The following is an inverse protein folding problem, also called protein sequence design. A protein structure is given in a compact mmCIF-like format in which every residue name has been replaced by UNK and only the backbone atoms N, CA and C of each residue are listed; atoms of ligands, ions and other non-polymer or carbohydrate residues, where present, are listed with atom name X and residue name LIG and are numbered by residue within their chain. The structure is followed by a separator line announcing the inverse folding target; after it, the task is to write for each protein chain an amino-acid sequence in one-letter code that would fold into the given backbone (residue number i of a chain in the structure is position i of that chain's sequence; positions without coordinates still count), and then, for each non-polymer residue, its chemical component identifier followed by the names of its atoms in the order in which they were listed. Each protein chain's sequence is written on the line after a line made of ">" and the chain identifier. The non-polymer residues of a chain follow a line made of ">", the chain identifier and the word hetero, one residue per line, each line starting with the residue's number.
data_IF_979696681896
#
_entry.id   IF_979696681896
#
_cell.length_a   1.000
_cell.length_b   1.000
_cell.length_c   1.000
_cell.angle_alpha   90.00
_cell.angle_beta   90.00
_cell.angle_gamma   90.00
#
_symmetry.space_group_name_H-M   'P 1'
#
loop_
_entity.id
_entity.type
_entity.pdbx_description
1 polymer ?
#
# COMPACT_ATOMS: atom_id res chain seq x y z
N UNK A 1 -35.30 -18.04 -64.95
CA UNK A 1 -37.11 -18.47 -65.34
C UNK A 1 -37.98 -17.80 -64.09
N UNK A 2 -38.68 -16.56 -63.99
CA UNK A 2 -39.91 -16.51 -64.89
C UNK A 2 -40.54 -16.21 -63.52
N UNK A 3 -41.50 -15.09 -62.90
CA UNK A 3 -42.71 -14.42 -63.36
C UNK A 3 -43.36 -13.97 -62.31
N UNK A 4 -43.73 -12.75 -61.67
CA UNK A 4 -44.99 -11.80 -61.94
C UNK A 4 -46.06 -12.56 -61.18
N UNK A 5 -47.00 -12.05 -60.46
CA UNK A 5 -47.37 -10.61 -61.00
C UNK A 5 -48.67 -10.45 -59.78
N UNK A 6 -48.87 -8.76 -59.22
CA UNK A 6 -49.98 -8.09 -58.91
C UNK A 6 -51.41 -8.61 -58.72
N UNK A 7 -52.19 -7.91 -57.92
CA UNK A 7 -52.23 -6.56 -57.84
C UNK A 7 -53.86 -6.70 -57.01
N UNK A 8 -53.89 -5.60 -56.75
CA UNK A 8 -55.38 -4.68 -57.10
C UNK A 8 -56.46 -4.25 -55.68
N UNK A 9 -57.13 -3.96 -55.20
CA UNK A 9 -57.51 -3.16 -55.21
C UNK A 9 -59.33 -3.36 -55.10
N UNK A 10 -59.82 -2.67 -53.90
CA UNK A 10 -61.18 -2.00 -53.99
C UNK A 10 -61.73 -1.89 -52.35
N UNK A 11 -62.02 -0.68 -51.87
CA UNK A 11 -63.02 0.39 -51.52
C UNK A 11 -64.03 -0.51 -51.41
N UNK A 12 -64.73 -0.06 -50.10
CA UNK A 12 -66.05 0.99 -49.48
C UNK A 12 -66.10 1.17 -48.30
N UNK A 13 -66.47 2.60 -48.23
CA UNK A 13 -67.02 3.25 -47.18
C UNK A 13 -68.25 3.27 -46.24
N UNK A 14 -68.28 3.55 -45.24
CA UNK A 14 -69.56 3.45 -44.44
C UNK A 14 -69.31 3.62 -43.40
N UNK A 15 -70.10 4.57 -42.69
CA UNK A 15 -71.06 5.43 -41.85
C UNK A 15 -70.38 5.53 -40.18
N UNK A 16 -70.58 6.80 -39.61
CA UNK A 16 -70.15 7.29 -38.40
C UNK A 16 -70.98 6.69 -37.25
N UNK A 17 -70.19 6.40 -36.10
CA UNK A 17 -71.13 6.51 -35.03
C UNK A 17 -70.48 7.34 -34.07
N UNK A 18 -70.29 8.90 -33.36
CA UNK A 18 -69.77 9.72 -32.33
C UNK A 18 -70.34 8.79 -31.37
N UNK A 19 -68.91 8.30 -30.35
CA UNK A 19 -69.08 8.39 -29.22
C UNK A 19 -68.12 8.59 -28.56
N UNK A 20 -68.32 9.52 -27.80
CA UNK A 20 -67.28 10.22 -27.01
C UNK A 20 -66.20 8.99 -25.59
N UNK A 21 -64.93 8.85 -26.18
CA UNK A 21 -63.58 8.31 -24.94
C UNK A 21 -63.03 10.21 -24.78
N UNK A 22 -63.53 9.95 -23.47
CA UNK A 22 -62.74 10.57 -22.36
C UNK A 22 -61.31 9.96 -22.65
N UNK A 23 -60.16 10.93 -23.12
CA UNK A 23 -59.02 10.54 -22.93
C UNK A 23 -58.22 10.46 -21.68
N UNK A 24 -57.97 9.76 -20.40
CA UNK A 24 -57.57 9.30 -19.70
C UNK A 24 -56.00 9.84 -20.04
N UNK A 25 -55.52 10.98 -20.13
CA UNK A 25 -53.95 11.22 -19.67
C UNK A 25 -53.53 10.45 -18.18
N UNK A 26 -52.84 9.01 -18.83
CA UNK A 26 -51.83 8.57 -17.93
C UNK A 26 -51.02 9.87 -17.87
N UNK A 27 -50.57 10.26 -16.51
CA UNK A 27 -49.63 10.87 -16.68
C UNK A 27 -48.62 9.60 -16.00
N UNK A 28 -47.90 9.14 -16.52
CA UNK A 28 -46.49 8.65 -16.52
C UNK A 28 -45.40 9.49 -15.60
N UNK A 29 -45.57 9.21 -14.39
CA UNK A 29 -44.52 10.08 -13.95
C UNK A 29 -43.12 9.83 -14.16
N UNK A 30 -42.76 11.03 -15.39
CA UNK A 30 -41.51 10.76 -15.26
C UNK A 30 -40.57 10.55 -14.49
N UNK A 31 -40.17 9.25 -14.42
CA UNK A 31 -38.83 9.07 -13.41
C UNK A 31 -37.60 10.27 -13.83
N UNK A 32 -37.70 10.94 -12.56
CA UNK A 32 -36.37 11.95 -13.08
C UNK A 32 -35.30 10.86 -13.24
N UNK A 33 -34.35 10.98 -14.39
CA UNK A 33 -33.22 10.24 -14.57
C UNK A 33 -32.48 11.34 -13.40
N UNK A 34 -32.01 10.44 -12.41
CA UNK A 34 -30.94 10.95 -11.84
C UNK A 34 -29.66 11.10 -12.23
N UNK A 35 -29.75 12.20 -12.87
CA UNK A 35 -28.33 12.48 -13.37
C UNK A 35 -27.16 11.24 -12.86
N UNK A 36 -26.65 10.45 -13.73
CA UNK A 36 -25.68 10.00 -13.33
C UNK A 36 -24.55 10.83 -13.08
N UNK A 37 -24.22 10.69 -11.94
CA UNK A 37 -23.22 11.20 -11.11
C UNK A 37 -21.46 11.45 -11.59
N UNK A 38 -20.91 12.53 -11.65
CA UNK A 38 -19.41 11.95 -12.50
C UNK A 38 -18.44 11.04 -11.67
N UNK A 39 -17.69 10.25 -12.91
CA UNK A 39 -17.03 9.27 -12.21
C UNK A 39 -16.14 9.75 -10.68
N UNK A 40 -15.69 8.59 -9.68
CA UNK A 40 -14.50 9.60 -8.57
C UNK A 40 -13.51 9.40 -9.34
N UNK A 41 -12.16 10.21 -9.45
CA UNK A 41 -11.00 10.23 -10.12
C UNK A 41 -10.24 9.55 -9.14
N UNK A 42 -9.32 8.59 -9.13
CA UNK A 42 -8.65 8.20 -8.51
C UNK A 42 -7.21 8.43 -9.45
N UNK A 43 -6.17 9.21 -8.90
CA UNK A 43 -4.88 9.32 -9.29
C UNK A 43 -4.13 8.50 -8.34
N UNK A 44 -3.32 7.37 -9.20
CA UNK A 44 -2.25 6.45 -8.59
C UNK A 44 -1.04 7.03 -9.43
N UNK A 45 0.18 7.28 -7.94
CA UNK A 45 1.65 7.85 -8.68
C UNK A 45 2.04 6.50 -7.72
N UNK A 46 2.50 5.20 -8.96
CA UNK A 46 3.33 4.27 -7.83
C UNK A 46 4.52 3.89 -8.95
N UNK A 47 5.62 3.22 -8.45
CA UNK A 47 6.45 2.65 -8.94
C UNK A 47 5.54 1.12 -10.42
N UNK A 48 5.76 1.73 -11.83
CA UNK A 48 5.61 0.59 -12.54
C UNK A 48 7.11 0.06 -13.08
N UNK A 49 8.22 0.68 -12.93
CA UNK A 49 9.55 0.54 -13.38
C UNK A 49 10.29 -0.14 -12.37
N UNK A 50 11.65 -0.38 -13.15
CA UNK A 50 12.57 -0.76 -12.42
C UNK A 50 12.47 -1.63 -10.99
N UNK A 51 13.62 -1.57 -9.81
CA UNK A 51 13.22 -2.49 -8.71
C UNK A 51 11.92 -2.55 -8.04
N UNK A 52 11.41 -1.74 -8.02
CA UNK A 52 10.32 -1.66 -7.53
C UNK A 52 8.88 -2.08 -8.24
N UNK A 53 8.82 -2.34 -9.42
CA UNK A 53 7.38 -2.51 -10.38
C UNK A 53 6.67 -3.60 -9.85
N UNK A 54 7.45 -4.56 -9.21
CA UNK A 54 6.20 -5.43 -8.29
C UNK A 54 5.62 -5.07 -7.53
N UNK A 55 6.05 -3.66 -6.78
CA UNK A 55 5.43 -3.60 -5.70
C UNK A 55 4.49 -2.35 -5.69
N UNK A 56 4.43 -1.60 -6.88
CA UNK A 56 3.85 -0.56 -7.42
C UNK A 56 2.39 -1.37 -8.24
N UNK A 57 2.66 -2.42 -8.87
CA UNK A 57 1.68 -3.32 -9.45
C UNK A 57 0.77 -4.16 -8.43
N UNK A 58 1.57 -5.00 -7.26
CA UNK A 58 1.07 -5.61 -6.41
C UNK A 58 -0.16 -4.65 -5.35
N UNK A 59 0.17 -3.31 -5.50
CA UNK A 59 -0.42 -2.48 -4.14
C UNK A 59 -1.75 -1.59 -5.97
N UNK A 60 -1.36 -1.56 -6.73
CA UNK A 60 -2.09 -1.09 -7.72
C UNK A 60 -3.63 -2.40 -7.61
N UNK A 61 -3.39 -3.97 -8.13
CA UNK A 61 -4.09 -5.03 -8.29
C UNK A 61 -4.89 -5.31 -6.98
N UNK A 62 -4.00 -4.96 -5.85
CA UNK A 62 -5.23 -5.41 -4.64
C UNK A 62 -6.25 -4.18 -4.59
N UNK A 63 -5.76 -3.14 -4.54
CA UNK A 63 -6.51 -1.91 -4.33
C UNK A 63 -7.77 -2.08 -5.73
N UNK A 64 -7.81 -2.24 -6.83
CA UNK A 64 -8.87 -2.58 -7.66
C UNK A 64 -9.49 -3.87 -7.37
N UNK A 65 -8.92 -5.05 -7.70
CA UNK A 65 -9.95 -5.87 -6.78
C UNK A 65 -10.46 -5.51 -5.32
N UNK A 66 -10.19 -5.07 -4.55
CA UNK A 66 -11.03 -4.78 -3.74
C UNK A 66 -12.20 -4.04 -4.12
N UNK A 67 -11.70 -3.06 -5.03
CA UNK A 67 -13.26 -2.09 -5.26
C UNK A 67 -14.17 -2.76 -6.03
N UNK A 68 -13.80 -4.04 -7.15
CA UNK A 68 -14.43 -4.70 -7.76
C UNK A 68 -15.61 -5.86 -7.17
N UNK A 69 -14.32 -6.20 -6.04
CA UNK A 69 -15.35 -7.10 -5.12
C UNK A 69 -16.46 -6.14 -4.56
N UNK A 70 -16.44 -4.93 -4.39
CA UNK A 70 -17.67 -4.29 -3.57
C UNK A 70 -18.31 -3.41 -4.85
N UNK A 71 -18.27 -4.31 -5.91
CA UNK A 71 -19.07 -3.72 -7.04
C UNK A 71 -18.76 -3.26 -7.96
N UNK A 72 -17.21 -2.84 -8.07
CA UNK A 72 -16.90 -2.02 -8.93
C UNK A 72 -16.70 -0.30 -8.65
N UNK A 73 -17.69 0.29 -7.71
CA UNK A 73 -17.89 1.65 -7.73
C UNK A 73 -17.95 2.14 -6.30
N UNK A 74 -17.43 3.23 -5.79
CA UNK A 74 -17.57 3.94 -4.42
C UNK A 74 -18.44 4.97 -4.23
N UNK A 75 -18.88 4.88 -3.09
CA UNK A 75 -20.60 5.47 -2.85
C UNK A 75 -21.54 5.61 -4.04
N UNK A 76 -21.59 4.47 -5.07
CA UNK A 76 -22.94 4.62 -6.17
C UNK A 76 -21.74 4.85 -7.30
N UNK A 77 -20.63 5.59 -7.02
CA UNK A 77 -20.27 6.48 -8.36
C UNK A 77 -19.40 5.31 -9.12
N UNK A 78 -19.25 5.67 -10.64
CA UNK A 78 -18.27 4.70 -11.46
C UNK A 78 -17.01 5.08 -10.84
N UNK A 79 -15.64 5.04 -11.09
CA UNK A 79 -14.31 5.30 -11.10
C UNK A 79 -13.49 5.24 -12.11
N UNK A 80 -12.82 6.42 -12.14
CA UNK A 80 -11.95 6.57 -13.15
C UNK A 80 -10.24 6.71 -12.62
N UNK A 81 -9.44 5.52 -13.26
CA UNK A 81 -8.55 5.38 -12.85
C UNK A 81 -7.48 6.07 -13.63
N UNK A 82 -6.03 7.37 -13.22
CA UNK A 82 -5.18 8.11 -14.00
C UNK A 82 -4.36 7.36 -12.95
N UNK A 83 -3.39 6.04 -13.77
CA UNK A 83 -2.23 5.73 -13.35
C UNK A 83 -0.75 6.77 -14.27
N UNK A 84 0.21 7.37 -13.01
CA UNK A 84 1.53 7.68 -13.42
C UNK A 84 2.55 6.90 -12.83
N UNK A 85 3.81 6.02 -13.21
CA UNK A 85 4.88 5.71 -13.04
C UNK A 85 5.41 6.74 -12.06
N UNK A 86 5.96 6.36 -10.89
CA UNK A 86 6.85 7.65 -10.24
C UNK A 86 8.01 7.04 -10.64
N UNK A 87 8.99 5.98 -11.68
CA UNK A 87 9.87 5.65 -11.91
C UNK A 87 11.25 5.75 -10.67
N UNK A 88 10.58 5.83 -9.92
CA UNK A 88 11.11 6.01 -8.61
C UNK A 88 12.29 7.64 -8.26
N UNK A 89 11.95 8.20 -9.15
CA UNK A 89 12.10 9.58 -9.15
C UNK A 89 11.90 10.55 -8.32
N UNK A 90 12.55 11.32 -7.41
CA UNK A 90 12.09 11.92 -6.32
C UNK A 90 11.95 13.65 -7.32
N UNK A 91 13.35 13.70 -7.90
CA UNK A 91 12.75 15.30 -8.63
C UNK A 91 11.80 15.03 -9.45
N UNK A 92 11.12 14.11 -9.95
CA UNK A 92 10.07 14.05 -11.07
C UNK A 92 8.78 14.04 -10.03
N UNK A 93 8.63 14.15 -8.67
CA UNK A 93 7.55 13.47 -7.51
C UNK A 93 6.72 15.10 -8.02
N UNK A 94 7.37 16.42 -8.03
CA UNK A 94 6.43 17.68 -7.48
C UNK A 94 5.54 17.24 -9.39
N UNK A 95 6.14 16.83 -10.20
CA UNK A 95 5.73 18.04 -11.88
C UNK A 95 4.61 16.62 -11.50
N UNK A 96 4.96 15.39 -10.92
CA UNK A 96 3.98 14.63 -11.26
C UNK A 96 2.49 14.31 -10.75
N UNK A 97 3.11 14.96 -9.17
CA UNK A 97 2.12 15.43 -8.41
C UNK A 97 0.73 16.47 -8.91
N UNK A 98 1.30 17.49 -9.37
CA UNK A 98 0.47 18.34 -9.77
C UNK A 98 -0.08 18.03 -11.12
N UNK A 99 0.37 17.36 -11.80
CA UNK A 99 -0.35 16.64 -13.05
C UNK A 99 -1.25 16.42 -12.73
N UNK A 100 -1.41 15.13 -11.64
CA UNK A 100 -2.34 14.74 -11.03
C UNK A 100 -3.48 15.66 -10.10
N UNK A 101 -3.06 16.69 -9.52
CA UNK A 101 -3.94 17.79 -9.11
C UNK A 101 -4.47 18.46 -9.63
N UNK A 102 -4.27 19.19 -11.02
CA UNK A 102 -3.91 20.30 -11.89
C UNK A 102 -4.47 19.88 -12.62
N UNK A 103 -4.35 19.08 -13.50
CA UNK A 103 -4.68 18.42 -15.11
C UNK A 103 -5.43 17.66 -15.14
N UNK A 104 -5.30 15.92 -14.53
CA UNK A 104 -6.31 15.01 -14.13
C UNK A 104 -7.40 16.04 -13.30
N UNK A 105 -7.20 16.71 -12.22
CA UNK A 105 -8.60 17.08 -11.38
C UNK A 105 -8.67 15.74 -10.42
N UNK A 106 -7.73 14.94 -9.61
CA UNK A 106 -8.53 13.76 -9.16
C UNK A 106 -8.84 13.97 -7.38
N UNK A 107 -10.00 13.21 -7.06
CA UNK A 107 -10.46 13.81 -5.76
C UNK A 107 -9.91 12.31 -4.58
N UNK A 108 -9.21 11.70 -5.52
CA UNK A 108 -8.10 11.05 -4.36
C UNK A 108 -6.88 10.73 -5.52
N UNK A 109 -5.84 10.65 -4.38
CA UNK A 109 -4.42 10.72 -4.26
C UNK A 109 -3.96 9.57 -4.18
N UNK A 110 -3.65 8.42 -4.36
CA UNK A 110 -3.03 7.33 -4.34
C UNK A 110 -1.43 6.85 -4.18
N UNK A 111 -0.65 6.89 -3.19
CA UNK A 111 0.54 6.87 -3.88
C UNK A 111 1.47 7.40 -2.44
N UNK A 112 3.00 7.15 -2.41
CA UNK A 112 4.12 6.60 -3.40
C UNK A 112 4.64 5.50 -2.52
N UNK A 113 5.68 4.57 -3.51
CA UNK A 113 6.67 3.67 -2.22
C UNK A 113 7.86 4.46 -1.81
N UNK A 114 8.43 5.15 -2.44
CA UNK A 114 9.47 5.97 -2.03
C UNK A 114 9.13 6.58 -1.52
N UNK A 115 10.39 6.91 -0.10
CA UNK A 115 9.59 7.69 1.05
C UNK A 115 10.22 9.55 1.17
N UNK A 116 11.21 9.61 0.12
CA UNK A 116 11.18 11.04 -0.56
C UNK A 116 10.65 11.85 -1.11
N UNK A 117 9.69 10.62 -2.40
CA UNK A 117 8.56 10.60 -3.22
C UNK A 117 7.38 10.76 -2.17
N UNK A 118 7.26 10.56 -1.27
CA UNK A 118 6.26 10.85 -0.35
C UNK A 118 6.53 12.24 0.62
N UNK A 119 7.92 12.36 0.68
CA UNK A 119 8.13 13.72 1.98
C UNK A 119 7.74 14.74 0.70
N UNK A 120 7.69 14.63 -0.46
CA UNK A 120 7.89 15.89 -1.78
C UNK A 120 6.44 15.68 -2.33
N UNK A 121 5.48 15.15 -2.37
CA UNK A 121 4.24 15.20 -2.16
C UNK A 121 3.30 15.61 -1.33
N UNK A 122 3.47 15.25 -0.13
CA UNK A 122 3.01 15.62 1.07
C UNK A 122 3.63 17.35 1.40
N UNK A 123 4.83 17.90 1.40
CA UNK A 123 4.71 19.14 1.17
C UNK A 123 3.83 20.18 0.12
N UNK A 124 3.51 19.37 -1.14
CA UNK A 124 2.58 19.71 -1.84
C UNK A 124 0.96 19.81 -1.37
N UNK A 125 0.70 19.06 -0.92
CA UNK A 125 -0.28 18.07 -0.14
C UNK A 125 -1.05 18.99 1.03
N UNK A 126 0.46 19.49 2.41
CA UNK A 126 -0.03 20.10 3.21
C UNK A 126 -0.18 21.61 2.82
N UNK A 127 -0.12 22.26 1.76
CA UNK A 127 -0.60 23.77 1.18
C UNK A 127 -1.68 23.53 0.49
N UNK A 128 -2.74 22.60 0.40
CA UNK A 128 -3.98 22.17 0.17
C UNK A 128 -4.86 21.84 0.86
N UNK A 129 -6.28 21.59 0.70
CA UNK A 129 -7.39 20.60 1.07
C UNK A 129 -7.29 19.79 0.35
N UNK A 130 -7.69 19.71 -0.98
CA UNK A 130 -7.96 18.76 -1.80
C UNK A 130 -6.48 18.88 -2.60
N UNK A 131 -6.38 17.39 -3.27
CA UNK A 131 -7.71 15.86 -3.05
C UNK A 131 -6.67 15.07 -1.95
N UNK A 132 -7.47 14.30 -1.27
CA UNK A 132 -7.06 13.57 -0.15
C UNK A 132 -6.00 12.52 -0.57
N UNK A 133 -4.85 12.69 0.05
CA UNK A 133 -3.68 11.57 -0.01
C UNK A 133 -3.57 10.89 0.20
N UNK A 134 -3.96 9.63 -0.05
CA UNK A 134 -3.38 8.23 0.71
C UNK A 134 -2.75 7.43 0.75
N UNK A 135 -1.30 7.11 1.48
CA UNK A 135 0.09 6.38 0.72
C UNK A 135 0.08 4.99 1.66
N UNK A 136 -0.15 4.33 0.33
CA UNK A 136 -0.25 2.60 0.49
C UNK A 136 0.74 1.86 0.66
N UNK A 137 2.29 2.85 0.68
CA UNK A 137 3.16 2.15 1.28
C UNK A 137 4.41 2.99 1.82
N UNK A 138 4.86 3.93 1.22
CA UNK A 138 6.04 4.58 1.50
C UNK A 138 5.77 5.32 2.95
N UNK A 139 6.78 4.81 4.02
CA UNK A 139 6.53 4.53 5.23
C UNK A 139 7.01 5.88 5.74
N UNK A 140 7.61 6.97 5.10
CA UNK A 140 8.54 8.04 5.90
C UNK A 140 8.20 8.85 6.75
N UNK A 141 8.46 8.74 8.16
CA UNK A 141 8.37 9.16 9.32
C UNK A 141 7.60 10.59 9.25
N UNK A 142 8.60 11.21 8.49
CA UNK A 142 8.02 12.92 8.10
C UNK A 142 6.51 12.90 7.69
N UNK A 143 6.05 12.32 7.13
CA UNK A 143 4.91 12.10 6.61
C UNK A 143 3.71 12.03 7.68
N UNK A 144 3.35 11.53 8.87
CA UNK A 144 3.13 11.27 9.85
C UNK A 144 3.75 11.86 11.32
N UNK A 145 4.94 12.89 10.73
CA UNK A 145 5.14 13.29 11.93
C UNK A 145 5.34 14.86 11.58
N UNK A 146 6.52 15.64 10.76
CA UNK A 146 6.56 17.38 10.56
C UNK A 146 6.16 17.66 9.51
N UNK A 147 5.31 16.72 8.31
CA UNK A 147 4.55 16.90 7.36
C UNK A 147 3.35 16.57 7.39
N UNK A 148 2.36 16.13 8.59
CA UNK A 148 1.46 15.34 8.38
C UNK A 148 0.26 16.31 8.49
N UNK A 149 -1.17 16.12 7.72
CA UNK A 149 -1.30 17.32 7.59
C UNK A 149 -2.65 16.77 7.32
N UNK A 150 -3.88 17.21 7.64
CA UNK A 150 -5.72 16.87 7.72
C UNK A 150 -6.01 16.26 6.52
N UNK A 151 -5.40 16.38 5.22
CA UNK A 151 -5.62 15.42 4.07
C UNK A 151 -4.57 14.46 3.78
N UNK A 152 -3.59 14.15 4.39
CA UNK A 152 -2.83 13.21 4.40
C UNK A 152 -3.44 11.65 5.17
N UNK A 153 -3.59 10.92 4.40
CA UNK A 153 -3.54 9.71 5.11
C UNK A 153 -2.35 8.29 5.14
N UNK A 154 -2.55 7.39 5.37
CA UNK A 154 -1.89 6.41 5.48
C UNK A 154 -2.30 5.19 5.82
N UNK A 155 -2.15 3.89 4.99
CA UNK A 155 -2.64 2.58 5.29
C UNK A 155 -1.69 1.36 5.09
N UNK A 156 -0.06 2.38 5.49
CA UNK A 156 0.57 0.99 5.70
C UNK A 156 1.45 1.19 6.99
N UNK A 157 2.63 1.35 7.02
CA UNK A 157 3.36 1.79 8.25
C UNK A 157 4.04 2.78 7.98
N UNK A 158 4.56 3.42 9.43
CA UNK A 158 5.50 4.92 9.18
C UNK A 158 7.01 3.55 8.95
N UNK A 159 8.16 3.92 8.79
CA UNK A 159 9.41 3.32 8.90
C UNK A 159 9.87 2.48 10.11
N UNK A 160 9.71 3.95 11.12
CA UNK A 160 9.53 3.47 12.78
C UNK A 160 8.78 1.76 13.15
N UNK A 161 7.97 1.73 12.92
CA UNK A 161 6.56 0.19 13.06
C UNK A 161 7.77 -0.85 13.14
N UNK A 162 7.75 -1.08 11.65
CA UNK A 162 8.35 -1.93 11.51
C UNK A 162 10.18 -2.75 11.58
N UNK A 163 10.37 -1.39 11.76
CA UNK A 163 12.10 -1.40 12.49
C UNK A 163 12.44 -2.12 13.75
N UNK A 164 11.86 -0.77 14.72
CA UNK A 164 12.29 -0.93 16.18
C UNK A 164 11.65 -2.01 16.65
N UNK A 165 10.80 -2.95 16.58
CA UNK A 165 10.21 -3.97 17.58
C UNK A 165 11.85 -5.17 16.96
N UNK A 166 11.78 -5.21 15.48
CA UNK A 166 13.25 -5.66 14.65
C UNK A 166 14.89 -5.64 15.98
N UNK A 167 15.00 -4.22 16.23
CA UNK A 167 15.92 -3.93 17.08
C UNK A 167 15.76 -4.28 18.59
N UNK A 168 14.82 -4.50 19.27
CA UNK A 168 14.26 -4.63 20.52
C UNK A 168 14.43 -6.44 20.66
N UNK A 169 13.83 -7.15 19.35
CA UNK A 169 14.18 -8.48 19.34
C UNK A 169 15.75 -8.68 19.22
N UNK A 170 16.78 -8.26 18.17
CA UNK A 170 17.85 -8.62 18.33
C UNK A 170 18.77 -8.68 20.11
N UNK A 171 18.10 -7.33 20.84
CA UNK A 171 18.74 -7.74 22.41
C UNK A 171 17.74 -8.33 22.85
N UNK A 172 16.84 -9.21 22.98
CA UNK A 172 16.04 -9.96 23.82
C UNK A 172 16.69 -11.58 23.03
N UNK A 173 17.60 -11.64 22.05
CA UNK A 173 18.00 -12.94 21.52
C UNK A 173 19.32 -12.60 22.08
N UNK A 174 19.90 -11.89 23.00
CA UNK A 174 21.38 -11.96 23.81
C UNK A 174 22.45 -10.86 22.87
N UNK A 175 22.52 -10.61 21.91
CA UNK A 175 23.27 -9.95 20.78
C UNK A 175 23.76 -8.17 21.60
N UNK A 176 24.74 -8.34 21.58
CA UNK A 176 25.00 -6.67 21.92
C UNK A 176 26.12 -5.90 21.30
N UNK A 177 26.37 -6.26 19.67
CA UNK A 177 26.70 -5.79 18.80
C UNK A 177 26.20 -5.96 17.62
N UNK A 178 26.09 -4.92 16.58
CA UNK A 178 25.25 -5.10 15.66
C UNK A 178 26.36 -4.45 14.58
N UNK A 179 26.07 -4.45 12.96
CA UNK A 179 26.10 -3.68 11.85
C UNK A 179 24.67 -3.36 11.38
N UNK A 180 24.36 -2.15 10.86
CA UNK A 180 23.40 -1.81 10.30
C UNK A 180 24.01 -1.74 8.75
N UNK A 181 23.31 -1.75 7.78
CA UNK A 181 23.31 -2.12 6.17
C UNK A 181 22.04 -1.14 5.31
N UNK A 182 21.98 -0.76 4.97
CA UNK A 182 21.16 0.20 3.95
C UNK A 182 21.33 0.68 2.71
N UNK A 183 20.40 0.86 1.87
CA UNK A 183 20.87 1.98 0.88
C UNK A 183 20.23 3.17 1.60
N UNK A 184 21.00 4.11 1.30
CA UNK A 184 20.85 5.48 1.71
C UNK A 184 19.69 6.46 1.05
N UNK A 185 18.42 6.43 1.48
CA UNK A 185 17.38 7.07 1.10
C UNK A 185 16.74 6.91 2.48
N UNK A 186 15.54 7.76 2.52
CA UNK A 186 14.78 8.35 3.91
C UNK A 186 14.26 7.12 4.22
N UNK A 187 13.51 5.57 3.68
CA UNK A 187 13.48 4.43 4.35
C UNK A 187 14.35 4.29 4.59
N UNK A 188 16.09 3.44 3.68
CA UNK A 188 17.25 2.96 4.97
C UNK A 188 17.42 4.20 6.33
N UNK A 189 17.88 4.98 5.89
CA UNK A 189 18.46 5.77 7.12
C UNK A 189 16.89 5.81 7.96
N UNK A 190 15.89 5.98 8.19
CA UNK A 190 15.33 5.72 8.92
C UNK A 190 14.81 4.43 9.93
N UNK A 191 14.95 3.39 9.10
CA UNK A 191 14.63 1.98 9.19
C UNK A 191 15.91 1.81 10.46
N UNK A 192 17.33 1.66 9.79
CA UNK A 192 18.46 1.78 10.43
C UNK A 192 18.38 2.68 11.55
N UNK A 193 18.07 3.54 12.10
CA UNK A 193 17.80 4.54 13.11
C UNK A 193 17.12 3.93 14.00
N UNK A 194 15.74 3.56 13.72
CA UNK A 194 14.91 3.31 14.27
C UNK A 194 15.41 1.46 14.95
N UNK A 195 15.57 0.57 13.88
CA UNK A 195 16.25 -0.46 14.42
C UNK A 195 17.64 -0.23 15.63
N UNK A 196 18.40 0.96 15.61
CA UNK A 196 19.44 0.84 16.67
C UNK A 196 18.65 1.13 17.71
N UNK A 197 17.67 2.68 17.53
CA UNK A 197 16.78 2.93 19.08
C UNK A 197 16.35 1.62 19.33
N UNK A 198 15.60 0.88 18.86
CA UNK A 198 15.21 -0.34 19.78
C UNK A 198 16.00 -1.50 19.91
N UNK A 199 17.62 -1.44 19.40
CA UNK A 199 18.00 -2.21 19.51
C UNK A 199 18.95 -1.93 21.19
N UNK A 200 18.91 -0.18 21.22
CA UNK A 200 20.00 -0.03 22.46
C UNK A 200 19.01 -0.04 23.89
N UNK A 201 17.57 0.22 23.36
CA UNK A 201 16.73 -0.03 24.35
C UNK A 201 17.01 -1.47 25.48
N UNK A 202 17.56 -2.51 24.94
CA UNK A 202 18.52 -4.00 25.68
C UNK A 202 20.04 -3.86 25.68
N UNK A 203 20.16 -2.65 25.86
CA UNK A 203 21.71 -2.80 25.91
C UNK A 203 22.58 -2.69 24.95
N UNK A 204 22.15 -2.86 23.71
CA UNK A 204 23.05 -3.38 22.42
C UNK A 204 23.35 -1.77 21.44
N UNK A 205 24.11 -2.42 20.73
CA UNK A 205 24.82 -0.78 20.12
C UNK A 205 25.32 -1.50 18.90
N UNK A 206 25.21 -0.60 18.09
CA UNK A 206 25.21 -0.49 16.34
C UNK A 206 27.09 0.03 16.50
N UNK A 207 28.07 -0.70 16.01
CA UNK A 207 29.52 -0.55 16.15
C UNK A 207 29.77 -0.24 14.38
N UNK A 208 28.69 -0.33 13.67
CA UNK A 208 28.87 0.55 12.04
C UNK A 208 27.60 0.37 10.87
N UNK A 209 27.42 1.27 10.93
CA UNK A 209 26.22 1.76 9.84
C UNK A 209 26.99 1.68 8.12
N UNK A 210 25.95 1.34 7.76
CA UNK A 210 26.84 0.86 6.25
C UNK A 210 25.75 1.39 5.47
N UNK A 211 25.80 2.76 4.40
CA UNK A 211 24.99 3.39 3.47
C UNK A 211 25.19 3.23 2.15
N UNK A 212 24.47 2.58 1.69
CA UNK A 212 25.09 2.55 0.13
C UNK A 212 23.89 2.91 -1.03
N UNK A 213 24.61 4.28 -1.96
CA UNK A 213 23.69 5.01 -2.35
C UNK A 213 22.68 4.05 -3.48
N UNK A 214 20.77 4.37 -3.10
CA UNK A 214 20.35 3.65 -3.97
C UNK A 214 19.90 4.07 -5.42
N UNK A 215 19.72 3.20 -6.05
CA UNK A 215 19.93 1.48 -6.25
C UNK A 215 20.99 0.55 -6.11
N UNK A 216 21.80 1.08 -5.83
CA UNK A 216 22.85 0.17 -6.00
C UNK A 216 23.32 -0.86 -4.81
N UNK A 217 23.12 -2.35 -5.67
CA UNK A 217 23.41 -3.71 -5.60
C UNK A 217 25.04 -4.44 -4.81
N UNK A 218 25.96 -3.53 -5.15
CA UNK A 218 27.14 -4.38 -5.26
C UNK A 218 27.45 -3.80 -3.96
N UNK A 219 27.33 -5.19 -3.10
CA UNK A 219 27.37 -5.81 -2.12
C UNK A 219 28.63 -6.06 -1.30
N UNK A 220 29.70 -6.68 -2.35
CA UNK A 220 31.01 -7.36 -1.58
C UNK A 220 32.27 -6.89 -0.43
N UNK A 221 32.35 -5.62 -1.37
CA UNK A 221 33.02 -4.89 -0.18
C UNK A 221 32.52 -4.50 1.18
N UNK A 222 31.24 -4.69 1.82
CA UNK A 222 30.55 -3.80 2.71
C UNK A 222 30.36 -5.49 3.61
N UNK A 223 29.77 -6.43 2.38
CA UNK A 223 30.11 -8.07 3.34
C UNK A 223 31.70 -8.37 3.83
N UNK A 224 32.59 -7.75 3.09
CA UNK A 224 34.19 -8.00 3.77
C UNK A 224 34.19 -7.47 4.49
N UNK A 225 33.89 -6.20 4.65
CA UNK A 225 34.09 -5.33 6.29
C UNK A 225 33.16 -5.64 7.46
N UNK A 226 31.53 -6.37 7.17
CA UNK A 226 30.76 -6.91 8.40
C UNK A 226 31.69 -8.23 8.80
N UNK A 227 32.11 -9.01 7.96
CA UNK A 227 33.42 -10.27 8.20
C UNK A 227 34.65 -9.48 8.63
N UNK A 228 35.18 -8.61 8.73
CA UNK A 228 36.23 -8.26 9.40
C UNK A 228 35.54 -7.80 10.96
N UNK A 229 34.36 -6.55 11.36
CA UNK A 229 34.27 -6.32 12.22
C UNK A 229 33.62 -7.40 13.11
N UNK A 230 32.81 -8.72 13.06
CA UNK A 230 32.76 -9.45 13.74
C UNK A 230 31.73 -9.24 14.64
N UNK A 231 30.77 -8.42 13.95
CA UNK A 231 29.29 -8.61 15.12
C UNK A 231 29.10 -9.41 15.28
N UNK A 232 27.70 -9.26 16.72
CA UNK A 232 26.84 -10.68 16.84
C UNK A 232 26.15 -10.52 15.95
N UNK A 233 25.55 -9.70 15.05
CA UNK A 233 24.44 -9.74 14.33
C UNK A 233 24.46 -8.47 13.42
N UNK A 234 23.56 -8.99 12.32
CA UNK A 234 23.39 -7.86 11.00
C UNK A 234 22.02 -7.16 11.02
N UNK A 235 21.85 -5.67 11.14
CA UNK A 235 20.36 -5.52 10.47
C UNK A 235 20.44 -4.65 9.52
N UNK A 236 19.62 -5.43 8.92
CA UNK A 236 19.56 -4.62 7.23
C UNK A 236 18.29 -4.41 6.70
N UNK A 237 18.16 -3.58 5.52
CA UNK A 237 16.85 -3.00 4.56
C UNK A 237 17.35 -2.87 3.29
N UNK A 238 17.09 -3.66 2.54
CA UNK A 238 16.29 -3.81 1.18
C UNK A 238 15.19 -4.15 0.96
N UNK A 239 14.84 -4.30 -0.63
CA UNK A 239 13.54 -4.66 -0.87
C UNK A 239 13.73 -4.92 -2.18
N UNK A 240 12.91 -5.73 -2.65
CA UNK A 240 12.43 -6.48 -4.00
C UNK A 240 14.06 -7.00 -4.74
N UNK A 241 14.33 -7.21 -6.32
CA UNK A 241 15.20 -7.43 -6.43
C UNK A 241 16.55 -7.35 -5.55
N UNK A 242 16.71 -6.03 -5.02
CA UNK A 242 18.04 -5.61 -4.39
C UNK A 242 17.83 -6.53 -3.04
N UNK A 243 17.16 -6.94 -2.52
CA UNK A 243 16.65 -8.05 -1.38
C UNK A 243 17.26 -9.46 -1.84
N UNK A 244 16.43 -9.58 -2.55
CA UNK A 244 17.08 -10.95 -3.20
C UNK A 244 18.66 -11.20 -3.30
N UNK A 245 19.21 -10.09 -4.22
CA UNK A 245 20.81 -9.97 -4.45
C UNK A 245 21.67 -9.88 -3.15
N UNK A 246 21.11 -9.23 -1.81
CA UNK A 246 21.64 -8.59 -1.10
C UNK A 246 21.67 -10.14 0.21
N UNK A 247 20.61 -11.11 -0.03
CA UNK A 247 20.35 -12.57 0.53
C UNK A 247 21.50 -13.60 -0.01
N UNK A 248 21.57 -13.52 -1.55
CA UNK A 248 22.25 -14.25 -1.66
C UNK A 248 23.70 -13.94 -1.62
N UNK A 249 24.58 -12.39 -1.71
CA UNK A 249 25.49 -12.28 -1.67
C UNK A 249 26.00 -12.66 -0.05
N UNK A 250 24.90 -12.49 0.51
CA UNK A 250 25.33 -12.30 2.19
C UNK A 250 25.77 -14.08 2.67
N UNK A 251 25.15 -15.09 1.90
CA UNK A 251 25.21 -16.24 1.85
C UNK A 251 26.53 -17.16 1.25
N UNK A 252 26.78 -16.33 0.04
CA UNK A 252 27.64 -16.35 -0.98
C UNK A 252 29.27 -16.03 -0.52
N UNK A 253 29.27 -15.04 0.47
CA UNK A 253 30.27 -14.47 1.60
C UNK A 253 30.32 -15.48 2.88
N UNK A 254 29.67 -16.30 2.74
CA UNK A 254 29.67 -17.43 4.11
C UNK A 254 29.38 -16.89 5.41
N UNK A 255 28.37 -15.64 5.35
CA UNK A 255 28.14 -14.67 6.70
C UNK A 255 26.98 -15.34 7.08
N UNK A 256 26.10 -15.92 6.46
CA UNK A 256 24.12 -16.43 6.45
C UNK A 256 24.59 -17.59 8.28
N UNK A 257 25.66 -18.58 8.06
CA UNK A 257 25.68 -19.17 9.42
C UNK A 257 27.09 -18.72 10.23
N UNK A 258 27.31 -17.29 10.07
CA UNK A 258 28.42 -17.27 10.97
C UNK A 258 27.56 -15.53 11.76
N UNK A 259 26.84 -14.73 11.22
CA UNK A 259 26.45 -13.67 11.49
C UNK A 259 24.84 -13.33 11.35
N UNK A 260 23.90 -13.55 12.30
CA UNK A 260 22.55 -14.05 12.18
C UNK A 260 22.28 -12.48 11.44
N UNK A 261 21.25 -12.94 10.92
CA UNK A 261 20.63 -11.32 10.01
C UNK A 261 19.33 -11.08 10.26
N UNK A 262 19.17 -10.01 10.59
CA UNK A 262 17.82 -9.30 11.34
C UNK A 262 17.46 -8.40 9.87
N UNK A 263 16.44 -7.93 10.09
CA UNK A 263 15.70 -6.52 9.43
C UNK A 263 14.10 -6.43 9.38
N UNK A 264 13.39 -5.29 9.03
CA UNK A 264 12.49 -4.99 8.81
C UNK A 264 12.19 -6.29 7.40
N UNK A 265 10.97 -6.22 7.80
CA UNK A 265 10.19 -7.47 6.99
C UNK A 265 10.54 -7.34 5.23
N UNK A 266 10.56 -6.18 4.81
CA UNK A 266 10.80 -6.04 3.70
C UNK A 266 12.14 -6.68 2.89
N UNK A 267 12.81 -7.30 3.68
CA UNK A 267 14.08 -7.83 3.38
C UNK A 267 13.64 -9.23 2.91
N UNK A 268 13.00 -9.79 3.21
CA UNK A 268 12.36 -11.04 2.83
C UNK A 268 11.03 -11.12 2.01
N UNK A 269 10.19 -9.96 2.36
CA UNK A 269 8.75 -9.79 1.73
C UNK A 269 8.69 -10.04 0.17
N UNK A 270 8.42 -10.78 -0.18
CA UNK A 270 7.84 -11.49 -2.32
C UNK A 270 9.52 -11.75 -2.70
N UNK A 271 10.31 -12.04 -2.08
CA UNK A 271 11.59 -12.59 -2.83
C UNK A 271 12.25 -14.17 -2.21
N UNK A 272 11.58 -14.67 -1.74
CA UNK A 272 11.62 -15.83 -0.50
C UNK A 272 11.88 -16.75 -1.51
N UNK A 273 10.93 -17.03 -2.59
CA UNK A 273 11.40 -18.25 -3.88
C UNK A 273 12.70 -17.87 -4.61
N UNK A 274 13.34 -16.77 -4.44
CA UNK A 274 14.15 -16.03 -5.32
C UNK A 274 15.42 -16.17 -4.63
N UNK A 275 14.91 -15.70 -3.39
CA UNK A 275 16.78 -16.28 -2.83
C UNK A 275 16.67 -17.38 -2.39
N UNK A 276 15.94 -18.22 -2.38
CA UNK A 276 16.09 -19.62 -2.28
C UNK A 276 16.23 -19.69 -0.72
N UNK A 277 17.54 -20.65 -0.59
CA UNK A 277 18.16 -21.08 0.94
C UNK A 277 19.03 -20.27 1.78
N UNK A 278 18.88 -19.13 1.13
CA UNK A 278 19.83 -17.49 1.12
C UNK A 278 18.78 -16.48 2.26
N UNK A 279 17.49 -17.10 2.18
CA UNK A 279 16.53 -16.28 2.54
C UNK A 279 16.37 -16.98 4.15
N UNK A 280 16.46 -18.28 4.23
CA UNK A 280 16.45 -19.49 5.60
C UNK A 280 16.90 -19.09 6.62
N UNK A 281 16.01 -18.55 7.77
CA UNK A 281 16.51 -18.55 9.12
C UNK A 281 16.68 -16.91 9.74
N UNK A 282 16.26 -16.63 8.72
CA UNK A 282 16.33 -15.09 8.94
C UNK A 282 15.28 -14.49 9.33
N UNK A 283 14.86 -13.73 10.29
CA UNK A 283 14.20 -13.34 11.35
C UNK A 283 13.81 -11.97 11.20
N UNK A 284 12.85 -11.62 10.87
CA UNK A 284 12.07 -10.16 10.36
C UNK A 284 10.57 -9.67 11.03
N UNK A 285 10.53 -8.44 11.42
CA UNK A 285 9.72 -8.04 11.79
C UNK A 285 8.75 -7.15 10.83
N UNK A 286 7.24 -6.84 10.79
CA UNK A 286 6.32 -6.53 9.62
C UNK A 286 5.05 -6.55 10.21
N UNK A 287 4.13 -5.60 9.29
CA UNK A 287 2.82 -5.70 9.73
C UNK A 287 1.62 -6.68 9.14
N UNK A 288 2.64 -7.48 8.61
CA UNK A 288 1.88 -8.56 7.74
C UNK A 288 2.80 -9.95 8.03
N UNK A 289 2.15 -11.23 8.03
CA UNK A 289 2.60 -12.95 7.51
C UNK A 289 1.79 -13.07 6.64
N UNK A 290 1.77 -13.91 5.64
CA UNK A 290 1.36 -14.50 4.52
C UNK A 290 0.54 -15.43 5.46
N UNK A 291 1.28 -16.43 6.52
CA UNK A 291 0.32 -17.27 7.34
C UNK A 291 -0.42 -16.94 8.03
N UNK A 292 -1.08 -15.75 8.71
CA UNK A 292 -1.95 -15.38 9.38
C UNK A 292 -3.32 -16.52 9.07
N UNK A 293 -3.18 -16.86 10.39
CA UNK A 293 -4.88 -17.73 10.58
C UNK A 293 -5.82 -16.57 10.90
N UNK A 294 -6.33 -15.76 9.54
CA UNK A 294 -7.89 -15.23 10.03
C UNK A 294 -8.57 -15.50 8.72
N UNK A 295 -9.55 -15.59 8.95
CA UNK A 295 -10.56 -15.82 7.56
C UNK A 295 -10.69 -14.46 6.42
N UNK A 296 -10.09 -13.41 6.88
CA UNK A 296 -10.04 -12.32 5.74
C UNK A 296 -9.20 -12.28 5.14
N UNK A 297 -7.38 -13.16 5.98
CA UNK A 297 -6.33 -13.21 5.64
C UNK A 297 -6.60 -14.43 4.33
N UNK A 298 -7.58 -15.52 4.92
CA UNK A 298 -7.50 -16.92 3.57
C UNK A 298 -7.97 -16.52 2.13
N UNK A 299 -9.03 -15.70 2.79
CA UNK A 299 -10.01 -15.34 1.75
C UNK A 299 -9.37 -14.34 0.66
N UNK A 300 -8.74 -13.52 1.21
CA UNK A 300 -7.61 -12.27 0.60
C UNK A 300 -6.78 -12.79 -0.49
N UNK A 301 -6.40 -14.20 0.20
CA UNK A 301 -4.79 -14.79 -0.45
C UNK A 301 -5.19 -15.58 -2.23
N UNK A 302 -6.77 -16.25 -1.24
CA UNK A 302 -7.41 -17.49 -2.56
C UNK A 302 -7.63 -16.02 -4.03
N UNK A 303 -8.51 -15.25 -3.31
CA UNK A 303 -8.92 -13.99 -4.71
C UNK A 303 -7.76 -13.65 -4.90
N UNK A 304 -6.61 -13.04 -4.43
CA UNK A 304 -5.57 -12.47 -5.33
C UNK A 304 -4.73 -13.66 -6.24
N UNK A 305 -4.66 -15.00 -5.52
CA UNK A 305 -3.88 -16.01 -6.33
C UNK A 305 -4.90 -16.14 -7.60
N UNK A 306 -6.37 -16.06 -7.24
CA UNK A 306 -7.34 -16.78 -8.40
C UNK A 306 -7.50 -15.18 -9.83
N UNK A 307 -6.92 -14.27 -9.30
CA UNK A 307 -7.30 -12.82 -10.21
C UNK A 307 -6.04 -12.79 -10.81
N UNK A 308 -4.63 -12.95 -10.42
CA UNK A 308 -3.32 -12.20 -10.75
C UNK A 308 -2.70 -13.99 -10.87
N UNK A 309 -2.58 -14.92 -10.58
CA UNK A 309 -1.51 -16.07 -10.94
C UNK A 309 -0.50 -15.87 -9.73
N UNK A 310 -0.59 -14.76 -8.79
CA UNK A 310 0.53 -14.73 -8.10
C UNK A 310 0.13 -14.68 -6.82
N UNK A 311 1.35 -15.28 -5.85
CA UNK A 311 0.98 -15.08 -3.82
C UNK A 311 0.40 -13.80 -3.48
N UNK A 312 -0.13 -13.45 -2.87
CA UNK A 312 -0.60 -12.39 -2.53
C UNK A 312 0.45 -11.94 -1.01
N UNK A 313 1.45 -10.60 -0.90
CA UNK A 313 2.15 -9.98 -0.36
C UNK A 313 1.74 -8.83 0.29
N UNK A 314 2.76 -8.52 1.51
CA UNK A 314 2.65 -7.13 2.49
C UNK A 314 1.99 -5.94 1.47
N UNK A 315 2.30 -6.09 0.02
CA UNK A 315 2.06 -5.10 -0.91
C UNK A 315 0.59 -5.36 -1.28
N UNK A 316 0.27 -6.04 -1.75
CA UNK A 316 -1.01 -6.48 -2.13
C UNK A 316 -1.97 -5.99 -1.05
N UNK A 317 -1.78 -6.57 0.48
CA UNK A 317 -2.23 -6.27 1.58
C UNK A 317 -2.33 -4.88 2.06
N UNK A 318 -1.47 -3.90 1.37
CA UNK A 318 -1.77 -2.20 1.66
C UNK A 318 -2.10 -1.97 0.39
N UNK A 319 -2.02 -2.48 -0.57
CA UNK A 319 -3.59 -2.16 -1.65
C UNK A 319 -5.04 -2.51 -1.79
N UNK A 320 -5.09 -3.63 -0.50
CA UNK A 320 -6.28 -3.66 -0.56
C UNK A 320 -7.29 -2.88 0.52
N UNK A 321 -5.94 -3.22 1.82
CA UNK A 321 -6.58 -1.74 2.82
C UNK A 321 -6.81 -0.51 1.92
N UNK A 322 -6.03 0.09 1.41
CA UNK A 322 -6.16 1.46 0.65
C UNK A 322 -8.01 1.07 0.03
N UNK A 323 -8.63 0.12 -0.70
CA UNK A 323 -9.21 -0.08 -1.27
C UNK A 323 -10.29 0.02 -0.03
N UNK A 324 -10.46 -0.77 0.55
CA UNK A 324 -10.82 -0.47 2.13
C UNK A 324 -10.94 0.96 2.50
N UNK A 325 -10.18 1.46 2.53
CA UNK A 325 -10.65 2.85 3.25
C UNK A 325 -11.35 3.77 2.45
N UNK A 326 -11.13 3.61 1.01
CA UNK A 326 -11.50 4.60 -0.01
C UNK A 326 -13.25 4.44 -0.51
N UNK A 327 -13.30 2.85 0.10
CA UNK A 327 -14.80 2.36 -0.39
C UNK A 327 -15.55 2.74 1.27
N UNK A 328 -14.90 2.98 2.06
CA UNK A 328 -15.24 3.11 3.34
C UNK A 328 -15.66 4.78 3.65
N UNK A 329 -15.09 5.53 3.48
CA UNK A 329 -15.21 6.71 2.90
C UNK A 329 -16.23 7.41 2.11
N UNK A 330 -16.03 6.97 0.61
CA UNK A 330 -16.85 7.06 0.06
C UNK A 330 -18.44 6.69 0.20
N UNK A 331 -18.56 5.73 0.95
CA UNK A 331 -19.92 5.07 1.01
C UNK A 331 -20.85 5.89 2.26
N UNK A 332 -19.70 6.71 3.28
CA UNK A 332 -20.20 7.37 4.22
C UNK A 332 -20.46 8.30 4.38
N UNK A 333 -20.14 9.56 2.60
CA UNK A 333 -20.89 10.58 2.39
C UNK A 333 -21.70 10.29 1.31
N UNK A 334 -22.09 8.81 0.54
CA UNK A 334 -22.97 8.89 -0.02
C UNK A 334 -22.77 9.09 -1.22
N UNK A 335 -21.22 8.84 -1.96
CA UNK A 335 -20.54 9.07 -2.89
C UNK A 335 -19.96 10.59 -3.15
N UNK A 336 -20.74 11.46 -2.48
CA UNK A 336 -19.92 13.03 -2.05
C UNK A 336 -18.60 12.91 -1.34
N UNK A 337 -17.68 12.96 -2.13
CA UNK A 337 -16.57 12.74 -2.16
C UNK A 337 -15.80 13.85 -2.26
N UNK A 338 -16.44 15.34 -2.76
CA UNK A 338 -16.07 16.62 -3.20
C UNK A 338 -16.47 17.23 -1.98
N UNK A 339 -17.32 16.41 -0.84
CA UNK A 339 -17.53 17.04 0.88
C UNK A 339 -16.03 16.64 1.32
N UNK A 340 -15.11 17.05 1.05
CA UNK A 340 -13.53 16.87 1.68
C UNK A 340 -13.66 16.59 3.16
N UNK A 341 -14.24 17.53 3.61
CA UNK A 341 -14.25 17.77 4.85
C UNK A 341 -14.98 16.34 5.84
N UNK A 342 -15.49 15.79 5.14
CA UNK A 342 -16.47 15.02 5.90
C UNK A 342 -15.85 13.62 5.61
N UNK A 343 -15.27 13.35 4.08
CA UNK A 343 -14.33 12.58 4.30
C UNK A 343 -13.22 12.37 4.81
N UNK A 344 -12.76 13.34 5.47
CA UNK A 344 -12.00 13.26 6.35
C UNK A 344 -12.15 12.53 7.30
N UNK A 345 -13.37 13.47 8.52
CA UNK A 345 -13.81 12.93 9.34
C UNK A 345 -14.29 11.39 9.97
N UNK A 346 -14.49 10.69 8.12
CA UNK A 346 -15.06 9.28 8.44
C UNK A 346 -13.50 8.65 8.26
N UNK A 347 -12.42 9.24 7.63
CA UNK A 347 -10.84 8.68 7.53
C UNK A 347 -10.44 8.64 8.64
N UNK A 348 -10.50 9.92 9.29
CA UNK A 348 -9.46 9.75 10.98
C UNK A 348 -10.13 8.99 11.85
N UNK A 349 -11.73 8.44 12.08
CA UNK A 349 -12.24 7.56 12.83
C UNK A 349 -12.19 6.36 12.41
N UNK A 350 -11.68 5.88 11.26
CA UNK A 350 -11.76 4.43 10.62
C UNK A 350 -10.79 3.62 11.01
N UNK A 351 -11.96 2.63 11.11
CA UNK A 351 -11.01 1.05 12.19
C UNK A 351 -11.40 0.36 10.87
N UNK A 352 -10.57 -0.74 10.60
CA UNK A 352 -10.33 -1.85 9.42
C UNK A 352 -10.66 -3.36 10.25
N UNK A 353 -11.14 -3.79 11.32
CA UNK A 353 -11.28 -4.63 11.80
C UNK A 353 -11.46 -6.31 10.78
N UNK A 354 -11.32 -6.41 9.17
CA UNK A 354 -11.32 -7.13 8.41
C UNK A 354 -10.23 -7.15 7.23
N UNK A 355 -9.80 -6.77 8.13
CA UNK A 355 -8.13 -6.73 7.35
C UNK A 355 -7.82 -7.78 7.19
N UNK A 356 -6.48 -8.08 5.82
CA UNK A 356 -5.81 -9.81 5.86
C UNK A 356 -4.55 -9.88 7.29
N UNK A 357 -4.35 -8.14 7.26
CA UNK A 357 -3.22 -7.96 8.07
C UNK A 357 -3.39 -8.39 9.88
N UNK A 358 -4.70 -8.80 9.95
CA UNK A 358 -5.53 -8.11 11.63
C UNK A 358 -6.05 -7.47 11.78
N UNK A 359 -7.10 -6.88 12.84
CA UNK A 359 -7.62 -5.59 12.64
C UNK A 359 -6.68 -4.54 13.08
N UNK A 360 -6.83 -2.77 12.33
CA UNK A 360 -6.36 -1.71 12.69
C UNK A 360 -7.00 -0.59 12.86
N UNK A 361 -6.42 0.66 13.17
CA UNK A 361 -7.51 1.98 13.52
C UNK A 361 -6.44 3.51 12.82
N UNK A 362 -7.19 4.01 12.49
CA UNK A 362 -6.50 4.90 12.42
C UNK A 362 -5.85 5.69 13.22
N UNK A 363 -5.10 6.50 13.65
CA UNK A 363 -3.93 7.00 15.25
C UNK A 363 -4.79 8.83 14.37
N UNK A 364 -3.90 9.71 15.34
CA UNK A 364 -4.72 11.23 15.34
C UNK A 364 -3.47 11.66 14.09
N UNK A 365 -2.02 11.17 13.88
CA UNK A 365 -1.49 11.73 13.17
C UNK A 365 -1.57 10.81 11.64
N UNK A 366 -2.54 10.29 11.39
CA UNK A 366 -3.27 9.63 9.92
C UNK A 366 -2.26 8.15 9.85
N UNK A 367 -1.90 7.24 10.78
CA UNK A 367 -1.27 6.03 10.53
C UNK A 367 -2.16 5.11 11.47
N UNK A 368 -1.44 4.18 10.68
CA UNK A 368 -2.48 2.91 11.35
C UNK A 368 -1.70 2.59 13.04
N UNK A 369 -2.50 2.30 13.73
CA UNK A 369 -1.95 1.29 14.83
C UNK A 369 -2.35 0.25 14.79
N UNK A 370 -1.55 -0.57 14.75
CA UNK A 370 -1.44 -1.81 14.22
C UNK A 370 -0.73 -3.27 15.04
N UNK A 371 -0.94 -4.70 14.50
CA UNK A 371 0.21 -4.96 15.14
C UNK A 371 1.58 -5.59 14.54
N UNK A 372 3.16 -5.39 14.96
CA UNK A 372 3.76 -5.78 14.20
C UNK A 372 4.32 -7.25 14.36
N UNK A 373 4.22 -8.00 13.67
CA UNK A 373 4.80 -9.63 13.54
C UNK A 373 5.76 -9.84 13.35
N UNK A 374 6.63 -11.10 14.57
CA UNK A 374 7.56 -11.69 14.06
C UNK A 374 7.78 -12.69 13.34
N UNK A 375 8.52 -13.02 12.47
CA UNK A 375 8.48 -13.75 10.97
C UNK A 375 9.82 -14.38 11.12
N UNK A 376 9.61 -15.05 10.37
CA UNK A 376 11.03 -16.24 9.92
C UNK A 376 10.77 -16.68 8.59
N UNK A 377 11.80 -16.44 7.59
CA UNK A 377 11.86 -17.92 6.56
C UNK A 377 12.33 -19.30 6.80
N UNK A 378 11.89 -19.95 6.39
CA UNK A 378 12.27 -21.69 6.35
C UNK A 378 11.38 -22.22 5.30
N UNK A 379 12.30 -23.11 4.68
CA UNK A 379 12.05 -23.80 3.14
C UNK A 379 10.94 -22.48 2.26
N UNK A 380 11.99 -21.55 2.22
CA UNK A 380 11.33 -20.57 0.86
C UNK A 380 9.87 -20.31 1.41
N UNK A 381 9.70 -20.07 2.35
CA UNK A 381 8.21 -19.45 3.04
C UNK A 381 8.05 -18.70 4.61
N UNK A 382 7.34 -17.65 4.96
CA UNK A 382 7.16 -16.87 5.48
C UNK A 382 6.25 -17.78 6.93
N UNK A 383 6.92 -17.93 7.51
CA UNK A 383 6.78 -18.72 9.27
C UNK A 383 6.45 -17.02 10.65
N UNK A 384 5.06 -17.52 10.93
CA UNK A 384 4.97 -16.61 12.13
C UNK A 384 5.40 -17.39 13.05
N UNK A 385 6.15 -16.26 13.73
CA UNK A 385 6.69 -16.58 14.94
C UNK A 385 5.60 -16.26 16.59
N UNK A 386 5.37 -15.43 15.96
CA UNK A 386 4.14 -14.24 16.93
C UNK A 386 4.58 -12.59 16.75
N UNK A 387 3.83 -12.24 17.89
CA UNK A 387 3.64 -10.79 17.82
C UNK A 387 4.79 -9.83 18.72
N UNK A 388 5.32 -9.85 17.43
CA UNK A 388 6.75 -8.96 18.27
C UNK A 388 6.05 -7.20 18.87
N UNK A 389 5.13 -6.67 18.71
CA UNK A 389 4.30 -5.59 19.01
C UNK A 389 2.84 -5.41 18.93
N UNK A 390 2.55 -5.34 19.99
CA UNK A 390 0.88 -5.25 19.59
C UNK A 390 0.09 -3.69 19.33
N UNK A 391 -0.48 -3.62 18.49
CA UNK A 391 -1.61 -2.40 18.49
C UNK A 391 -0.27 -1.22 18.51
N UNK A 392 0.70 -1.46 17.73
CA UNK A 392 2.01 -0.83 17.87
C UNK A 392 1.59 0.88 17.32
N UNK A 393 1.41 2.08 17.56
CA UNK A 393 1.29 3.28 17.19
C UNK A 393 2.35 4.01 16.76
N UNK A 394 2.71 5.03 15.74
CA UNK A 394 3.94 5.63 15.46
C UNK A 394 3.83 6.74 16.40
N UNK A 395 5.37 6.92 17.02
CA UNK A 395 5.33 8.40 17.96
C UNK A 395 5.14 9.53 17.26
N UNK A 396 4.78 9.52 16.05
CA UNK A 396 4.39 10.80 15.12
C UNK A 396 5.47 12.02 15.81
N UNK A 397 6.37 12.08 15.67
CA UNK A 397 7.61 12.78 16.57
C UNK A 397 7.49 14.64 15.62
N UNK A 398 6.82 15.06 15.81
CA UNK A 398 6.33 16.76 15.21
C UNK A 398 5.30 16.79 14.85
N UNK A 399 4.63 15.88 14.95
CA UNK A 399 3.25 16.36 14.27
C UNK A 399 2.03 17.10 14.94
N UNK A 400 1.69 17.89 14.03
CA UNK A 400 0.60 19.08 14.90
C UNK A 400 -0.53 18.68 15.36
N UNK A 401 -1.23 17.23 14.86
CA UNK A 401 -2.68 17.09 15.17
C UNK A 401 -2.45 15.73 16.18
N UNK A 402 -1.22 15.16 16.21
CA UNK A 402 -1.15 14.29 17.53
C UNK A 402 -0.81 14.67 18.73
#
# INVERSE_FOLDING_TARGET
>A
MSKNNKSRRHFIAGAAATTGLVAASSFIPSRFAIGAMAPIKVGILLPYSGTYAMLGNSITNAMKMRIEQAGGRMGGRPIDYVAVDSEMSVPKAPQNTNKLIQKEKVDFLVGPVHSGIAAAMAKIMGQRKTPIMIVPNAGSNAVTGPLCAPNIFRTSFSNWQPAYPGGVLMGKEGHKTCVTISWKYGAGIQMMAAGRDGFATTGGKSVKDILLPFPNVEFQAHLSEIAALKPDCVFAFFSGGGATKFLKDYEAAGLKDKIPLYGPGFLTEGVEKAAGSAADGIKTTLHYASNLDNQANHKFRADYEAAFGASANVFSVQGYDTGSLLLQAAAAVGGDVEATADVINVMETSKVPDSPRGPWAMSKAHNPIQNIYLRQVADGQQKLLGIAAEALEDPAAGCKMA
#
